data_IF_239352566563
#
_entry.id   IF_239352566563
#
_cell.length_a   1.000
_cell.length_b   1.000
_cell.length_c   1.000
_cell.angle_alpha   90.00
_cell.angle_beta   90.00
_cell.angle_gamma   90.00
#
_symmetry.space_group_name_H-M   'P 1'
#
loop_
_entity.id
_entity.type
_entity.pdbx_description
1 polymer ?
#
# COMPACT_ATOMS: atom_id res chain seq x y z
N UNK A 1 -6.88 10.11 -12.04
CA UNK A 1 -6.02 11.67 -11.65
C UNK A 1 -4.64 11.13 -11.20
N UNK A 2 -4.01 11.85 -11.70
CA UNK A 2 -2.25 11.78 -11.53
C UNK A 2 -2.16 11.76 -9.87
N UNK A 3 -0.63 10.83 -9.20
CA UNK A 3 -0.56 10.71 -8.36
C UNK A 3 0.06 12.05 -7.21
N UNK A 4 -0.04 13.08 -8.19
CA UNK A 4 0.87 14.48 -8.00
C UNK A 4 0.48 14.83 -6.52
N UNK A 5 -0.90 15.30 -6.04
CA UNK A 5 -1.59 15.45 -5.16
C UNK A 5 -0.39 14.79 -3.79
N UNK A 6 0.05 13.63 -3.65
CA UNK A 6 0.73 12.93 -2.76
C UNK A 6 2.08 13.06 -2.85
N UNK A 7 2.52 12.99 -2.09
CA UNK A 7 3.74 12.92 -1.72
C UNK A 7 4.48 11.59 -1.09
N UNK A 8 4.79 11.04 -1.81
CA UNK A 8 4.88 9.27 -1.88
C UNK A 8 6.47 9.18 -2.49
N UNK A 9 7.52 8.26 -1.19
CA UNK A 9 8.85 8.20 -1.66
C UNK A 9 8.95 6.59 -1.57
N UNK A 10 9.94 6.10 -2.61
CA UNK A 10 10.05 4.47 -2.28
C UNK A 10 10.80 4.74 -1.06
N UNK A 11 10.31 3.94 -0.05
CA UNK A 11 10.31 2.95 1.55
C UNK A 11 9.30 3.44 1.98
N UNK A 12 8.34 4.51 1.36
CA UNK A 12 7.43 4.69 2.06
C UNK A 12 6.49 3.71 3.16
N UNK A 13 6.21 3.69 4.65
CA UNK A 13 5.12 2.66 4.62
C UNK A 13 3.69 2.35 4.48
N UNK A 14 3.42 1.04 4.42
CA UNK A 14 1.90 1.04 3.33
C UNK A 14 0.76 0.35 5.01
N UNK A 15 -0.29 0.87 5.01
CA UNK A 15 -0.99 0.08 5.68
C UNK A 15 -2.80 0.09 5.10
N UNK A 16 -3.23 -0.95 5.80
CA UNK A 16 -4.60 -1.37 4.91
C UNK A 16 -5.73 0.01 5.53
N UNK A 17 -5.38 0.42 6.99
CA UNK A 17 -6.03 1.48 7.79
C UNK A 17 -5.42 2.19 8.44
N UNK A 18 -6.09 2.99 9.19
CA UNK A 18 -5.03 4.20 9.87
C UNK A 18 -5.06 3.58 11.65
N UNK A 19 -3.88 3.79 11.85
CA UNK A 19 -3.61 2.84 13.09
C UNK A 19 -3.99 1.36 12.83
N UNK A 20 -3.70 0.98 11.71
CA UNK A 20 -3.28 -0.14 11.82
C UNK A 20 -1.87 -0.98 11.25
N UNK A 21 -1.79 -1.97 11.48
CA UNK A 21 -0.33 -2.76 11.23
C UNK A 21 0.01 -2.43 9.30
N UNK A 22 1.07 -2.23 9.38
CA UNK A 22 2.33 -2.02 8.09
C UNK A 22 2.16 -3.25 7.44
N UNK A 23 2.05 -3.29 5.74
CA UNK A 23 1.61 -4.48 5.55
C UNK A 23 2.64 -4.73 4.34
N UNK A 24 3.41 -3.46 4.10
CA UNK A 24 4.23 -3.49 2.97
C UNK A 24 5.56 -2.19 3.21
N UNK A 25 5.96 -1.95 1.76
CA UNK A 25 6.23 -0.86 2.15
C UNK A 25 6.50 -0.08 0.07
N UNK A 26 6.38 1.19 -0.34
CA UNK A 26 6.48 1.54 -1.47
C UNK A 26 7.85 1.04 -2.17
N UNK A 27 7.46 0.47 -2.97
CA UNK A 27 8.81 0.14 -4.17
C UNK A 27 9.10 0.78 -5.06
N UNK A 28 8.31 1.48 -5.90
CA UNK A 28 8.56 2.37 -6.95
C UNK A 28 6.99 3.29 -7.21
N UNK A 29 7.57 4.45 -7.57
CA UNK A 29 6.27 5.69 -7.79
C UNK A 29 6.11 6.01 -9.37
N UNK A 30 5.25 5.84 -9.61
CA UNK A 30 5.02 5.79 -10.93
C UNK A 30 3.80 6.91 -11.38
N UNK A 31 3.95 7.81 -12.34
CA UNK A 31 3.42 8.72 -12.56
C UNK A 31 1.35 8.36 -11.94
N UNK A 32 0.75 7.24 -12.51
CA UNK A 32 -0.26 7.14 -12.06
C UNK A 32 -0.69 6.13 -11.24
N UNK A 33 0.21 5.62 -10.85
CA UNK A 33 -0.02 4.38 -9.64
C UNK A 33 1.52 4.21 -9.03
N UNK A 34 1.13 3.61 -8.03
CA UNK A 34 2.52 2.97 -7.15
C UNK A 34 2.22 1.68 -7.19
N UNK A 35 3.88 1.10 -6.74
CA UNK A 35 3.95 -0.10 -7.08
C UNK A 35 4.69 -0.66 -5.52
N UNK A 36 3.84 -1.56 -5.12
CA UNK A 36 4.51 -1.55 -3.30
C UNK A 36 4.38 -3.35 -3.26
N UNK A 37 5.67 -3.58 -2.40
CA UNK A 37 5.83 -4.78 -2.13
C UNK A 37 5.29 -4.99 -0.91
N UNK A 38 4.70 -6.35 -0.80
CA UNK A 38 3.96 -7.08 0.52
C UNK A 38 4.79 -7.99 0.39
N UNK A 39 5.87 -8.37 2.05
CA UNK A 39 6.57 -9.64 2.22
C UNK A 39 5.92 -10.42 2.14
N UNK A 40 6.96 -11.45 1.08
CA UNK A 40 6.32 -13.00 1.11
C UNK A 40 4.96 -12.74 -0.02
N UNK A 41 5.04 -12.26 -0.01
CA UNK A 41 4.03 -11.81 -1.21
C UNK A 41 4.16 -11.47 -2.69
N UNK A 42 5.32 -9.97 -2.78
CA UNK A 42 5.92 -9.64 -4.16
C UNK A 42 5.11 -8.50 -4.31
N UNK A 43 5.51 -7.76 -5.44
CA UNK A 43 4.82 -6.43 -5.76
C UNK A 43 3.72 -6.12 -6.66
N UNK A 44 2.57 -5.49 -5.74
CA UNK A 44 1.89 -5.12 -6.37
C UNK A 44 1.42 -3.67 -6.65
N UNK A 45 0.32 -3.58 -7.67
CA UNK A 45 0.17 -2.53 -8.39
C UNK A 45 -1.10 -1.72 -8.05
N UNK A 46 -1.02 -0.60 -7.41
CA UNK A 46 -1.84 0.62 -6.73
C UNK A 46 -1.89 1.55 -7.39
N UNK A 47 -3.53 2.17 -8.16
CA UNK A 47 -3.77 3.45 -8.63
C UNK A 47 -4.41 4.60 -7.84
N UNK A 48 -4.55 5.17 -8.42
CA UNK A 48 -4.53 6.28 -7.47
C UNK A 48 -6.14 6.53 -6.47
N UNK A 49 -7.08 5.58 -7.05
CA UNK A 49 -8.15 5.26 -5.85
C UNK A 49 -7.78 4.60 -4.81
N UNK A 50 -6.82 4.05 -5.09
CA UNK A 50 -6.27 2.42 -3.84
C UNK A 50 -5.98 3.46 -3.04
N UNK A 51 -5.43 5.00 -2.84
CA UNK A 51 -4.50 5.47 -1.98
C UNK A 51 -5.96 6.89 -1.20
N UNK A 52 -5.67 6.40 -0.28
CA UNK A 52 -6.85 6.61 0.96
C UNK A 52 -6.17 8.61 1.39
N UNK A 53 -5.18 8.03 2.02
CA UNK A 53 -4.31 9.30 2.51
C UNK A 53 -2.47 8.83 2.57
N UNK A 54 -1.82 10.17 2.16
CA UNK A 54 -0.80 9.85 2.82
C UNK A 54 -0.23 10.78 3.54
N UNK A 55 0.91 10.57 4.79
CA UNK A 55 1.64 11.49 5.46
C UNK A 55 2.60 11.13 6.18
N UNK A 56 3.45 11.87 6.90
CA UNK A 56 4.52 11.17 7.64
C UNK A 56 4.94 10.05 6.83
N UNK A 57 5.76 9.79 5.59
CA UNK A 57 5.97 8.92 5.29
C UNK A 57 4.76 7.20 5.51
N UNK A 58 3.82 7.62 5.48
CA UNK A 58 3.03 6.58 5.57
C UNK A 58 1.49 6.86 4.66
N UNK A 59 1.64 5.70 3.92
CA UNK A 59 0.60 5.29 3.06
C UNK A 59 -1.02 4.72 3.62
N UNK A 60 -2.26 4.92 3.63
CA UNK A 60 -3.45 4.41 3.82
C UNK A 60 -3.47 4.11 2.65
N UNK A 61 -4.75 2.78 2.11
CA UNK A 61 -4.75 2.27 0.94
C UNK A 61 -6.33 2.14 1.16
N UNK A 62 -7.41 2.37 0.56
CA UNK A 62 -8.40 1.68 -0.45
C UNK A 62 -8.79 0.95 0.25
N UNK A 63 -9.63 -0.25 0.76
CA UNK A 63 -9.58 -1.27 0.61
C UNK A 63 -10.46 -1.69 -0.70
N UNK A 64 -11.29 -0.59 -0.84
CA UNK A 64 -12.53 -0.59 -1.64
C UNK A 64 -12.54 -0.64 -3.01
N UNK A 65 -10.95 0.37 -3.56
CA UNK A 65 -10.42 0.34 -4.58
C UNK A 65 -9.30 -0.46 -5.11
N UNK A 66 -8.37 -1.59 -4.35
CA UNK A 66 -7.45 -2.62 -4.69
C UNK A 66 -8.33 -3.85 -5.10
N UNK A 67 -6.66 -4.78 -5.83
CA UNK A 67 -7.36 -5.39 -6.42
C UNK A 67 -7.22 -6.93 -5.11
N UNK A 68 -8.02 -7.81 -5.84
CA UNK A 68 -8.65 -8.88 -4.29
C UNK A 68 -7.17 -9.63 -3.78
N UNK A 69 -6.48 -10.02 -4.97
CA UNK A 69 -5.08 -10.79 -4.33
C UNK A 69 -4.25 -9.77 -3.70
N UNK A 70 -4.18 -7.98 -3.80
CA UNK A 70 -3.28 -7.56 -2.96
C UNK A 70 -4.03 -7.84 -1.45
N UNK A 71 -5.27 -8.22 -1.15
CA UNK A 71 -5.87 -7.88 0.07
C UNK A 71 -6.10 -9.15 0.95
N UNK A 72 -5.71 -10.27 0.01
CA UNK A 72 -5.53 -11.38 0.58
C UNK A 72 -4.10 -11.74 0.86
N UNK A 73 -2.86 -11.02 0.12
CA UNK A 73 -1.58 -11.00 0.43
C UNK A 73 -1.39 -10.63 1.81
N UNK A 74 -1.70 -9.17 2.18
CA UNK A 74 -1.97 -8.20 3.11
C UNK A 74 -2.57 -8.94 4.24
N UNK A 75 -3.63 -9.70 4.07
CA UNK A 75 -3.92 -10.60 5.69
C UNK A 75 -3.01 -11.60 5.54
N UNK A 76 -2.74 -12.14 4.78
CA UNK A 76 -1.81 -13.44 5.17
C UNK A 76 -0.58 -12.56 6.01
N UNK A 77 0.25 -11.79 5.41
CA UNK A 77 1.59 -10.87 6.33
C UNK A 77 0.92 -10.79 7.50
N UNK A 78 -0.26 -10.11 7.79
CA UNK A 78 -0.93 -9.79 9.08
C UNK A 78 -1.11 -10.96 9.97
N UNK A 79 -1.28 -12.18 9.52
CA UNK A 79 -1.14 -13.13 10.31
C UNK A 79 -0.18 -14.13 10.80
N UNK A 80 0.91 -14.10 9.76
CA UNK A 80 2.10 -14.57 9.83
C UNK A 80 2.80 -13.84 10.98
N UNK A 81 2.44 -12.29 11.44
CA UNK A 81 3.26 -11.61 12.12
C UNK A 81 2.56 -11.76 13.58
N UNK A 82 1.26 -11.90 13.49
CA UNK A 82 0.93 -12.41 15.29
C UNK A 82 0.62 -13.50 15.41
N UNK A 83 1.79 -14.74 14.86
CA UNK A 83 1.52 -15.79 15.10
C UNK A 83 2.72 -15.89 16.13
#
# INVERSE_FOLDING_TARGET
MAMRTFHVQVGDQVFLEEGGEEIGAVRKVERDHLVIYIEAAGDFRVDGPGVRSVHDGKIVLDPAHLDPRLLDAARAAHQQETE
#
